data_IF_037905183213
#
_entry.id   IF_037905183213
#
_cell.length_a   1.000
_cell.length_b   1.000
_cell.length_c   1.000
_cell.angle_alpha   90.00
_cell.angle_beta   90.00
_cell.angle_gamma   90.00
#
_symmetry.space_group_name_H-M   'P 1'
#
loop_
_entity.id
_entity.type
_entity.pdbx_description
1 polymer ?
#
# COMPACT_ATOMS: atom_id res chain seq x y z
N UNK A 1 -44.78 -12.43 -70.13
CA UNK A 1 -43.26 -11.04 -69.73
C UNK A 1 -43.33 -10.22 -69.00
N UNK A 2 -42.81 -10.07 -67.68
CA UNK A 2 -43.16 -9.24 -66.59
C UNK A 2 -42.31 -9.42 -65.04
N UNK A 3 -41.21 -9.00 -65.38
CA UNK A 3 -40.56 -9.17 -63.79
C UNK A 3 -41.01 -8.97 -62.90
N UNK A 4 -41.07 -9.71 -61.83
CA UNK A 4 -40.68 -8.58 -60.29
C UNK A 4 -39.51 -8.31 -60.17
N UNK A 5 -39.33 -7.09 -59.26
CA UNK A 5 -38.30 -6.76 -59.11
C UNK A 5 -38.18 -7.76 -57.66
N UNK A 6 -36.72 -8.06 -57.34
CA UNK A 6 -36.06 -8.91 -56.05
C UNK A 6 -36.26 -8.04 -54.79
N UNK A 7 -36.69 -8.66 -54.17
CA UNK A 7 -36.38 -8.77 -52.14
C UNK A 7 -34.91 -8.65 -52.53
N UNK A 8 -33.99 -7.81 -52.29
CA UNK A 8 -32.85 -8.21 -51.67
C UNK A 8 -33.20 -8.27 -49.96
N UNK A 9 -32.04 -8.73 -49.49
CA UNK A 9 -32.23 -9.22 -48.24
C UNK A 9 -31.44 -7.64 -47.44
N UNK A 10 -32.48 -7.38 -46.56
CA UNK A 10 -31.84 -6.86 -45.27
C UNK A 10 -31.20 -7.81 -44.06
N UNK A 11 -30.43 -8.48 -44.33
CA UNK A 11 -29.66 -9.32 -43.31
C UNK A 11 -28.74 -8.19 -42.38
N UNK A 12 -29.58 -7.66 -41.84
CA UNK A 12 -28.79 -6.42 -40.97
C UNK A 12 -28.19 -7.18 -40.32
N UNK A 13 -26.89 -7.81 -39.90
CA UNK A 13 -25.62 -8.05 -39.83
C UNK A 13 -25.90 -7.22 -38.23
N UNK A 14 -26.48 -7.69 -37.01
CA UNK A 14 -26.57 -7.51 -35.45
C UNK A 14 -25.63 -7.95 -35.55
N UNK A 15 -24.36 -7.14 -34.59
CA UNK A 15 -23.18 -8.16 -33.78
C UNK A 15 -23.54 -8.85 -33.24
N UNK A 16 -23.66 -10.27 -33.19
CA UNK A 16 -24.13 -11.20 -32.00
C UNK A 16 -23.17 -11.35 -30.63
N UNK A 17 -23.97 -10.80 -29.94
CA UNK A 17 -23.29 -11.25 -27.95
C UNK A 17 -22.68 -10.10 -27.83
N UNK A 18 -23.19 -8.95 -27.62
CA UNK A 18 -23.14 -8.38 -26.24
C UNK A 18 -24.50 -8.96 -25.62
N UNK A 19 -23.98 -10.06 -24.55
CA UNK A 19 -24.51 -10.74 -23.80
C UNK A 19 -24.39 -9.67 -22.59
N UNK A 20 -25.19 -9.15 -22.40
CA UNK A 20 -25.42 -8.36 -21.05
C UNK A 20 -24.84 -9.78 -19.68
N UNK A 21 -23.39 -10.11 -20.11
CA UNK A 21 -23.19 -10.85 -18.63
C UNK A 21 -23.31 -9.97 -17.49
N UNK A 22 -24.03 -10.96 -16.53
CA UNK A 22 -24.66 -10.35 -15.35
C UNK A 22 -23.50 -10.33 -14.53
N UNK A 23 -23.29 -9.24 -13.83
CA UNK A 23 -21.98 -8.87 -13.08
C UNK A 23 -22.34 -8.34 -11.91
N UNK A 24 -21.50 -8.47 -10.89
CA UNK A 24 -21.73 -8.36 -9.34
C UNK A 24 -20.16 -7.28 -9.35
N UNK A 25 -20.02 -5.82 -8.97
CA UNK A 25 -19.12 -5.06 -8.70
C UNK A 25 -19.38 -3.89 -7.90
N UNK A 26 -18.48 -3.92 -7.01
CA UNK A 26 -18.54 -3.17 -5.69
C UNK A 26 -18.16 -1.75 -6.29
N UNK A 27 -19.31 -0.93 -6.47
CA UNK A 27 -18.81 0.55 -6.50
C UNK A 27 -18.37 1.90 -6.16
N UNK A 28 -18.30 1.60 -4.40
CA UNK A 28 -18.12 2.46 -3.53
C UNK A 28 -16.55 2.28 -3.03
N UNK A 29 -15.44 1.12 -3.70
CA UNK A 29 -14.65 1.15 -3.82
C UNK A 29 -13.99 1.53 -4.76
N UNK A 30 -13.58 2.50 -4.00
CA UNK A 30 -12.69 4.11 -5.05
C UNK A 30 -11.59 2.91 -5.89
N UNK A 31 -10.55 3.83 -6.86
CA UNK A 31 -9.52 3.46 -7.45
C UNK A 31 -8.31 3.19 -6.33
N UNK A 32 -7.74 2.21 -6.22
CA UNK A 32 -5.99 2.52 -5.94
C UNK A 32 -5.18 3.27 -6.58
N UNK A 33 -4.57 3.89 -6.08
CA UNK A 33 -3.33 5.08 -6.80
C UNK A 33 -1.99 5.17 -6.00
N UNK A 34 -0.66 4.59 -6.56
CA UNK A 34 0.43 5.15 -6.02
C UNK A 34 0.42 6.48 -6.13
N UNK A 35 1.76 6.72 -5.60
CA UNK A 35 1.48 8.94 -5.33
C UNK A 35 0.67 9.80 -4.72
N UNK A 36 -0.89 8.75 -4.31
CA UNK A 36 -1.71 9.53 -4.32
C UNK A 36 -1.83 9.48 -2.20
N UNK A 37 -1.11 9.52 -1.84
CA UNK A 37 -0.65 9.59 -0.24
C UNK A 37 -1.40 8.53 0.39
N UNK A 38 -1.56 7.84 -0.20
CA UNK A 38 -2.03 6.00 0.45
C UNK A 38 -0.92 5.32 -0.15
N UNK A 39 0.07 5.14 0.12
CA UNK A 39 1.32 4.56 -0.92
C UNK A 39 2.15 3.36 -0.85
N UNK A 40 1.46 3.02 0.79
CA UNK A 40 1.77 1.62 0.88
C UNK A 40 0.12 0.36 1.47
N UNK A 41 0.92 -0.02 -0.36
CA UNK A 41 -0.44 -1.13 -0.87
C UNK A 41 -1.49 -1.96 0.21
N UNK A 42 -0.95 -2.36 0.73
CA UNK A 42 -1.27 -3.47 2.27
C UNK A 42 -2.58 -2.48 3.08
N UNK A 43 -1.75 -1.85 3.91
CA UNK A 43 -3.12 -1.01 4.58
C UNK A 43 -4.26 -0.16 3.57
N UNK A 44 -3.25 0.46 2.50
CA UNK A 44 -4.47 1.04 1.70
C UNK A 44 -5.23 0.15 1.07
N UNK A 45 -5.16 -1.31 0.52
CA UNK A 45 -5.93 -2.09 0.27
C UNK A 45 -6.97 -2.55 1.18
N UNK A 46 -6.67 -2.65 2.77
CA UNK A 46 -6.97 -3.23 3.62
C UNK A 46 -8.29 -2.03 4.20
N UNK A 47 -7.73 -0.81 4.35
CA UNK A 47 -8.48 0.45 4.85
C UNK A 47 -10.03 0.49 3.63
N UNK A 48 -9.82 0.48 2.13
CA UNK A 48 -10.54 0.08 1.31
C UNK A 48 -11.55 -0.49 1.53
N UNK A 49 -11.24 -1.99 1.97
CA UNK A 49 -11.72 -3.35 1.88
C UNK A 49 -12.67 -3.61 3.20
N UNK A 50 -11.87 -2.93 4.25
CA UNK A 50 -12.56 -2.97 5.97
C UNK A 50 -13.55 -1.23 6.41
N UNK A 51 -12.94 -0.34 5.49
CA UNK A 51 -13.26 0.93 6.07
C UNK A 51 -12.89 1.20 7.28
N UNK A 52 -11.91 0.58 7.52
CA UNK A 52 -11.17 1.53 8.80
C UNK A 52 -10.08 2.35 7.86
N UNK A 53 -9.39 3.62 9.05
CA UNK A 53 -8.99 4.79 8.52
C UNK A 53 -7.57 4.23 8.38
N UNK A 54 -6.54 4.40 6.95
CA UNK A 54 -5.93 4.39 6.91
C UNK A 54 -4.32 4.22 7.87
N UNK A 55 -4.58 5.42 8.20
CA UNK A 55 -3.61 6.34 9.19
C UNK A 55 -3.42 5.30 10.73
N UNK A 56 -4.97 5.34 10.61
CA UNK A 56 -5.09 4.28 12.57
C UNK A 56 -4.41 2.83 12.18
N UNK A 57 -4.25 2.16 10.39
CA UNK A 57 -3.70 0.72 10.35
C UNK A 57 -2.24 0.93 10.37
N UNK A 58 -2.07 2.07 9.82
CA UNK A 58 -0.43 2.21 9.46
C UNK A 58 0.19 2.31 11.23
N UNK A 59 -0.54 3.17 11.61
CA UNK A 59 0.13 3.81 13.11
C UNK A 59 -0.26 2.40 13.95
N UNK A 60 -1.48 1.89 14.15
CA UNK A 60 -0.72 1.08 15.29
C UNK A 60 -0.40 -0.76 14.76
N UNK A 61 0.26 -0.67 13.89
CA UNK A 61 1.42 -1.59 13.40
C UNK A 61 2.48 -1.18 13.65
N UNK A 62 2.80 0.14 14.06
CA UNK A 62 4.11 1.00 14.26
C UNK A 62 4.79 1.12 13.00
N UNK A 63 4.44 0.53 11.78
CA UNK A 63 5.06 0.70 10.75
C UNK A 63 5.10 2.05 10.04
N UNK A 64 4.01 3.26 10.64
CA UNK A 64 4.23 4.34 9.91
C UNK A 64 5.64 5.25 10.93
N UNK A 65 6.14 4.39 12.09
CA UNK A 65 7.31 5.22 12.06
C UNK A 65 8.51 4.23 11.85
N UNK A 66 8.57 3.02 10.87
CA UNK A 66 9.57 2.63 10.39
C UNK A 66 9.91 2.73 9.40
N UNK A 67 11.44 3.02 9.26
CA UNK A 67 11.96 2.71 7.57
C UNK A 67 13.11 1.39 7.78
N UNK A 68 13.00 1.00 6.76
CA UNK A 68 13.96 -0.04 6.06
C UNK A 68 14.13 0.34 5.06
N UNK A 69 15.82 -0.44 4.24
CA UNK A 69 16.14 -0.34 3.26
C UNK A 69 17.22 -1.84 2.94
N UNK A 70 17.25 -2.31 1.52
CA UNK A 70 17.63 -3.32 1.14
C UNK A 70 18.97 -2.44 0.53
N UNK A 71 19.99 -1.95 1.01
CA UNK A 71 21.50 -1.59 0.27
C UNK A 71 21.88 -2.71 -0.68
N UNK A 72 21.90 -3.80 -0.38
CA UNK A 72 22.07 -4.74 -1.49
C UNK A 72 21.88 -4.78 -2.88
N UNK A 73 20.64 -4.53 -2.68
CA UNK A 73 19.46 -4.89 -4.17
C UNK A 73 18.95 -3.33 -4.41
N UNK A 74 19.50 -2.84 -3.59
CA UNK A 74 17.93 -1.33 -3.34
C UNK A 74 16.39 -2.04 -4.09
N UNK A 75 16.19 -3.11 -3.28
CA UNK A 75 14.64 -3.19 -3.83
C UNK A 75 14.00 -1.78 -3.00
N UNK A 76 12.78 -1.17 -4.05
CA UNK A 76 11.98 -0.22 -3.47
C UNK A 76 11.34 -0.75 -2.38
N UNK A 77 10.93 -2.09 -2.16
CA UNK A 77 9.99 -3.00 -1.69
C UNK A 77 10.19 -3.35 -0.05
N UNK A 78 11.45 -2.80 -0.09
CA UNK A 78 11.95 -3.05 1.76
C UNK A 78 11.84 -1.63 2.03
N UNK A 79 11.28 -1.12 1.73
CA UNK A 79 10.76 0.28 2.41
C UNK A 79 8.91 -0.07 2.57
N UNK A 80 8.31 -0.39 1.86
CA UNK A 80 7.14 -0.90 2.14
C UNK A 80 6.26 -1.83 3.49
N UNK A 81 5.83 -1.89 4.05
CA UNK A 81 5.01 -2.02 5.17
C UNK A 81 5.06 -3.80 4.51
N UNK A 82 5.23 -5.18 5.13
CA UNK A 82 5.26 -6.44 5.02
C UNK A 82 5.41 -7.69 5.73
N UNK A 83 5.05 -8.80 5.61
CA UNK A 83 5.04 -9.55 6.57
C UNK A 83 4.20 -9.98 7.06
N UNK A 84 3.73 -11.44 7.51
CA UNK A 84 2.24 -11.98 7.87
C UNK A 84 2.09 -11.12 9.71
N UNK A 85 3.32 -10.76 10.59
CA UNK A 85 2.64 -10.14 11.68
C UNK A 85 2.13 -8.77 11.27
N UNK A 86 3.13 -8.09 10.66
CA UNK A 86 2.51 -6.77 9.96
C UNK A 86 1.44 -6.70 9.59
N UNK A 87 0.39 -7.40 8.89
CA UNK A 87 -0.39 -7.84 8.43
C UNK A 87 -1.22 -8.12 9.13
N UNK A 88 -1.07 -9.15 10.53
CA UNK A 88 -1.95 -9.64 11.41
C UNK A 88 -1.98 -8.36 12.18
N UNK A 89 -0.93 -7.61 12.53
CA UNK A 89 -0.97 -6.01 13.38
C UNK A 89 -2.22 -5.30 12.29
N UNK A 90 -2.24 -5.27 11.52
CA UNK A 90 -2.98 -3.75 10.97
C UNK A 90 -4.25 -4.24 10.83
N UNK A 91 -4.23 -5.76 10.35
CA UNK A 91 -6.22 -6.74 10.29
C UNK A 91 -6.96 -6.28 11.64
N UNK A 92 -5.90 -6.58 12.62
CA UNK A 92 -6.26 -6.74 14.42
C UNK A 92 -6.80 -5.54 14.53
N UNK A 93 -6.02 -4.38 14.35
CA UNK A 93 -6.93 -2.62 14.19
C UNK A 93 -7.70 -2.08 13.46
N UNK A 94 -7.89 -3.31 12.38
CA UNK A 94 -9.47 -3.10 11.38
C UNK A 94 -10.70 -4.05 11.61
N UNK A 95 -10.14 -4.41 13.50
CA UNK A 95 -11.32 -5.80 13.22
C UNK A 95 -11.26 -6.81 12.52
N UNK A 96 -10.60 -7.02 12.17
CA UNK A 96 -10.29 -7.80 10.74
C UNK A 96 -9.35 -9.15 11.00
N UNK A 97 -9.73 -10.30 11.03
CA UNK A 97 -8.79 -11.57 10.64
C UNK A 97 -9.01 -12.26 9.29
N UNK A 98 -7.48 -12.18 9.37
CA UNK A 98 -6.96 -12.81 7.31
C UNK A 98 -7.09 -14.09 7.94
N UNK A 99 -7.81 -14.80 6.47
CA UNK A 99 -7.55 -15.65 5.89
C UNK A 99 -6.96 -16.35 4.68
N UNK A 100 -5.36 -15.99 4.60
CA UNK A 100 -4.82 -16.48 3.37
C UNK A 100 -5.20 -17.94 2.94
N UNK A 101 -4.81 -17.82 1.82
CA UNK A 101 -5.30 -19.24 0.38
C UNK A 101 -4.48 -19.04 -0.27
N UNK A 102 -3.05 -20.07 -0.70
CA UNK A 102 -2.27 -19.79 -1.49
C UNK A 102 -2.72 -20.92 -2.65
N UNK A 103 -1.87 -20.49 -3.83
CA UNK A 103 -2.11 -21.61 -4.97
C UNK A 103 -1.25 -22.38 -4.65
N UNK A 104 -1.49 -23.55 -5.85
CA UNK A 104 -2.48 -23.66 -7.10
C UNK A 104 -3.63 -24.13 -6.53
N UNK A 105 -4.78 -23.53 -7.55
CA UNK A 105 -5.85 -23.62 -6.77
C UNK A 105 -6.20 -24.44 -8.16
N UNK A 106 -6.86 -26.23 -7.70
CA UNK A 106 -7.36 -27.23 -8.41
C UNK A 106 -9.45 -26.59 -8.97
N UNK A 107 -10.06 -28.17 -9.51
CA UNK A 107 -10.56 -27.60 -9.93
C UNK A 107 -12.07 -27.44 -8.87
N UNK A 108 -11.68 -28.18 -7.93
CA UNK A 108 -12.63 -28.22 -6.32
C UNK A 108 -12.07 -27.34 -5.60
N UNK A 109 -10.78 -26.81 -5.79
CA UNK A 109 -10.66 -25.25 -4.59
C UNK A 109 -11.10 -24.19 -5.58
N UNK A 110 -10.95 -24.61 -6.99
CA UNK A 110 -11.40 -22.88 -7.84
C UNK A 110 -12.93 -23.05 -7.20
N UNK A 111 -13.86 -24.09 -7.17
CA UNK A 111 -15.16 -23.37 -6.78
C UNK A 111 -15.50 -23.16 -5.61
N UNK A 112 -14.71 -23.91 -4.54
CA UNK A 112 -14.98 -22.87 -3.47
C UNK A 112 -14.25 -21.71 -2.82
N UNK A 113 -13.31 -21.45 -3.74
CA UNK A 113 -12.96 -20.50 -3.34
C UNK A 113 -14.23 -18.86 -4.75
N UNK A 114 -14.55 -19.49 -5.49
CA UNK A 114 -14.95 -18.59 -6.14
C UNK A 114 -16.22 -18.40 -5.14
N UNK A 115 -17.04 -19.68 -4.57
CA UNK A 115 -18.13 -19.14 -4.36
C UNK A 115 -17.55 -18.07 -2.77
N UNK A 116 -16.51 -18.37 -2.27
CA UNK A 116 -16.29 -17.53 -1.07
C UNK A 116 -15.78 -15.88 -1.48
N UNK A 117 -15.33 -15.93 -3.17
CA UNK A 117 -15.12 -14.66 -3.18
C UNK A 117 -16.39 -13.92 -3.42
N UNK A 118 -17.54 -14.60 -3.79
CA UNK A 118 -18.77 -14.06 -4.48
C UNK A 118 -19.66 -13.23 -2.96
N UNK A 119 -19.41 -14.85 -1.98
CA UNK A 119 -20.53 -14.56 -0.44
C UNK A 119 -19.21 -13.00 0.09
N UNK A 120 -17.94 -12.55 -0.11
CA UNK A 120 -17.34 -12.11 0.68
C UNK A 120 -17.50 -10.71 -0.21
N UNK A 121 -17.53 -10.26 -1.27
CA UNK A 121 -18.32 -9.09 -2.88
C UNK A 121 -19.43 -8.88 -1.79
N UNK A 122 -20.79 -9.83 -1.59
CA UNK A 122 -21.59 -9.34 -1.54
C UNK A 122 -22.06 -8.86 -0.06
N UNK A 123 -21.03 -8.99 0.86
CA UNK A 123 -20.75 -9.44 2.41
C UNK A 123 -19.96 -7.46 2.66
N UNK A 124 -19.70 -6.69 1.56
CA UNK A 124 -18.85 -5.21 0.86
C UNK A 124 -18.07 -5.96 1.65
N UNK A 125 -17.23 -6.93 2.09
CA UNK A 125 -15.68 -7.18 2.48
C UNK A 125 -14.42 -7.72 1.48
N UNK A 126 -14.21 -7.13 0.30
CA UNK A 126 -13.92 -7.80 -0.64
C UNK A 126 -12.39 -8.72 -0.32
N UNK A 127 -12.19 -9.66 -0.57
CA UNK A 127 -10.85 -10.44 -0.65
C UNK A 127 -9.43 -9.31 -0.90
N UNK A 128 -8.47 -9.32 -0.22
CA UNK A 128 -7.01 -8.98 -0.72
C UNK A 128 -6.48 -9.73 -1.40
N UNK A 129 -6.04 -9.50 -2.76
CA UNK A 129 -5.25 -9.92 -3.50
C UNK A 129 -3.94 -9.75 -3.94
N UNK A 130 -3.03 -10.16 -4.08
CA UNK A 130 -1.31 -10.11 -4.14
C UNK A 130 -0.85 -10.21 -5.12
N UNK A 131 -0.21 -9.32 -5.65
CA UNK A 131 0.42 -9.54 -7.09
C UNK A 131 0.08 -9.53 -8.52
N UNK A 132 -1.14 -9.12 -8.49
CA UNK A 132 -2.08 -8.70 -9.86
C UNK A 132 -1.50 -7.60 -10.90
N UNK A 133 -1.15 -6.37 -10.24
CA UNK A 133 -0.24 -5.01 -10.82
C UNK A 133 1.22 -5.34 -10.96
N UNK A 134 1.67 -6.57 -10.37
CA UNK A 134 2.97 -6.61 -10.67
C UNK A 134 3.33 -6.76 -8.72
N UNK A 135 4.90 -7.91 -8.51
CA UNK A 135 4.79 -8.24 -7.24
C UNK A 135 5.24 -7.08 -6.38
N UNK A 136 4.96 -6.84 -5.13
CA UNK A 136 4.27 -7.91 -4.10
C UNK A 136 3.22 -6.79 -3.80
N UNK A 137 2.72 -6.03 -4.47
CA UNK A 137 1.59 -5.28 -4.60
C UNK A 137 0.24 -5.63 -4.27
N UNK A 138 -0.33 -5.34 -3.32
CA UNK A 138 -1.75 -5.43 -2.73
C UNK A 138 -2.94 -5.11 -3.69
N UNK A 139 -3.86 -5.54 -3.79
CA UNK A 139 -5.27 -4.96 -4.54
C UNK A 139 -6.17 -5.22 -3.87
N UNK A 140 -7.90 -5.42 -4.67
CA UNK A 140 -8.18 -5.70 -4.02
C UNK A 140 -9.05 -6.91 -5.32
N UNK A 141 -10.31 -7.93 -4.72
CA UNK A 141 -11.53 -8.63 -5.42
C UNK A 141 -12.51 -8.12 -5.43
N UNK A 142 -12.99 -6.72 -6.22
CA UNK A 142 -14.11 -6.00 -5.99
C UNK A 142 -15.22 -6.70 -6.79
N UNK A 143 -14.97 -7.56 -7.59
CA UNK A 143 -16.26 -8.33 -7.89
C UNK A 143 -16.22 -9.64 -9.15
N UNK A 144 -17.01 -10.29 -9.32
CA UNK A 144 -17.07 -11.40 -10.48
C UNK A 144 -18.08 -11.46 -11.38
N UNK A 145 -18.16 -12.49 -12.06
CA UNK A 145 -18.60 -12.45 -13.48
C UNK A 145 -20.01 -13.25 -12.84
N UNK A 146 -21.59 -13.50 -13.14
CA UNK A 146 -21.92 -14.36 -12.53
C UNK A 146 -22.24 -15.54 -13.34
N UNK A 147 -21.91 -15.31 -15.31
CA UNK A 147 -22.44 -16.25 -16.22
C UNK A 147 -20.72 -17.39 -16.41
N UNK A 148 -19.54 -16.81 -15.48
CA UNK A 148 -18.04 -17.63 -15.59
C UNK A 148 -17.00 -17.23 -14.58
N UNK A 149 -15.97 -17.74 -14.75
CA UNK A 149 -15.29 -17.67 -13.50
C UNK A 149 -13.86 -16.09 -13.85
N UNK A 150 -14.78 -15.37 -14.04
CA UNK A 150 -14.14 -14.16 -14.17
C UNK A 150 -14.25 -13.03 -13.09
N UNK A 151 -13.08 -12.39 -12.17
CA UNK A 151 -12.89 -11.89 -11.24
C UNK A 151 -12.60 -10.15 -11.89
N UNK A 152 -13.29 -9.13 -10.90
CA UNK A 152 -12.83 -7.83 -11.31
C UNK A 152 -11.75 -7.60 -9.79
N UNK A 153 -11.09 -7.16 -10.08
CA UNK A 153 -9.78 -6.20 -9.48
C UNK A 153 -9.82 -5.14 -9.38
N UNK A 154 -9.08 -4.56 -8.26
CA UNK A 154 -8.59 -3.27 -8.27
C UNK A 154 -6.91 -3.08 -7.76
N UNK A 155 -6.31 -2.60 -8.51
CA UNK A 155 -4.82 -2.39 -8.69
C UNK A 155 -4.13 -1.26 -8.09
N UNK A 156 -2.72 -0.85 -7.79
CA UNK A 156 -2.43 0.56 -7.52
C UNK A 156 -1.75 1.32 -8.67
N UNK A 157 -1.84 0.39 -10.15
CA UNK A 157 -1.21 0.36 -11.27
C UNK A 157 -2.21 0.64 -12.35
N UNK A 158 -3.55 0.14 -12.04
CA UNK A 158 -4.67 -0.07 -13.19
C UNK A 158 -4.14 0.95 -13.88
N UNK A 159 -4.27 1.52 -15.30
CA UNK A 159 -4.35 2.61 -15.72
C UNK A 159 -5.80 2.81 -16.46
N UNK A 160 -6.69 1.72 -16.44
CA UNK A 160 -7.99 2.41 -16.68
C UNK A 160 -8.95 2.55 -15.79
N UNK A 161 -10.17 3.20 -15.79
CA UNK A 161 -11.06 3.81 -14.76
C UNK A 161 -11.74 2.40 -14.41
N UNK A 162 -12.06 1.50 -15.45
CA UNK A 162 -12.72 0.00 -15.05
C UNK A 162 -12.14 -0.83 -14.42
N UNK A 163 -12.50 -1.29 -13.02
CA UNK A 163 -11.80 -2.65 -13.16
C UNK A 163 -11.37 -3.52 -13.78
N UNK A 164 -10.37 -3.94 -13.53
CA UNK A 164 -9.01 -4.88 -14.48
C UNK A 164 -9.87 -6.33 -14.29
N UNK A 165 -10.71 -7.06 -15.47
CA UNK A 165 -10.91 -8.30 -15.63
C UNK A 165 -9.78 -9.53 -15.31
N UNK A 166 -9.78 -10.39 -14.96
CA UNK A 166 -9.06 -11.25 -14.37
C UNK A 166 -9.40 -12.66 -14.47
N UNK A 167 -9.17 -13.61 -15.34
CA UNK A 167 -9.76 -15.06 -14.82
C UNK A 167 -8.64 -16.15 -14.31
N UNK A 168 -8.52 -17.05 -13.66
CA UNK A 168 -7.70 -18.22 -13.31
C UNK A 168 -6.45 -18.40 -13.44
N UNK A 169 -5.69 -17.95 -14.38
CA UNK A 169 -4.68 -17.43 -15.14
C UNK A 169 -3.72 -16.62 -14.24
N UNK A 170 -4.53 -15.47 -13.79
CA UNK A 170 -3.85 -14.84 -12.62
C UNK A 170 -2.91 -15.26 -11.09
N UNK A 171 -4.24 -16.44 -11.28
CA UNK A 171 -3.61 -17.08 -9.53
C UNK A 171 -3.02 -18.06 -9.69
N UNK A 172 -1.71 -18.27 -10.55
CA UNK A 172 -0.86 -19.97 -10.93
C UNK A 172 0.22 -19.96 -9.45
N UNK A 173 0.35 -19.21 -9.12
CA UNK A 173 1.41 -19.45 -8.23
C UNK A 173 1.36 -18.23 -7.10
N UNK A 174 2.13 -18.68 -5.82
CA UNK A 174 2.09 -17.41 -4.78
C UNK A 174 2.90 -16.29 -4.91
N UNK A 175 3.44 -15.86 -6.51
CA UNK A 175 4.16 -14.63 -6.57
C UNK A 175 3.18 -13.66 -7.05
N UNK A 176 2.03 -14.85 -7.43
CA UNK A 176 1.03 -14.04 -8.71
C UNK A 176 -0.47 -14.91 -8.02
N UNK A 177 -0.88 -13.71 -7.49
CA UNK A 177 -2.62 -13.79 -6.84
C UNK A 177 -2.56 -14.64 -5.66
N UNK A 178 -2.13 -14.53 -5.00
CA UNK A 178 -2.19 -15.02 -3.66
C UNK A 178 -3.46 -13.91 -3.08
N UNK A 179 -4.93 -15.15 -2.31
CA UNK A 179 -5.57 -14.48 -2.03
C UNK A 179 -5.79 -14.55 -0.86
N UNK A 180 -6.39 -13.22 -0.03
CA UNK A 180 -6.38 -13.48 1.54
C UNK A 180 -8.15 -12.72 1.93
N UNK A 181 -8.88 -13.79 2.66
CA UNK A 181 -10.48 -13.26 2.59
C UNK A 181 -9.91 -12.69 4.19
N UNK A 182 -11.04 -12.13 4.15
CA UNK A 182 -11.10 -11.14 5.31
C UNK A 182 -12.48 -11.24 6.44
N UNK A 183 -12.30 -11.94 7.73
CA UNK A 183 -13.36 -12.38 8.39
C UNK A 183 -13.52 -10.66 9.64
N UNK A 184 -14.56 -10.62 9.69
CA UNK A 184 -14.79 -9.46 10.51
C UNK A 184 -14.81 -10.16 11.98
N UNK A 185 -14.17 -9.50 13.19
CA UNK A 185 -13.90 -9.61 14.57
C UNK A 185 -14.07 -8.16 14.90
N UNK A 186 -14.10 -8.64 16.09
CA UNK A 186 -14.39 -7.16 17.62
C UNK A 186 -12.40 -6.69 17.55
N UNK A 187 -12.52 -5.21 17.26
CA UNK A 187 -11.54 -4.57 17.04
C UNK A 187 -11.13 -4.36 18.79
N UNK A 188 -9.08 -4.41 18.56
CA UNK A 188 -9.35 -4.16 20.27
C UNK A 188 -9.70 -2.91 20.75
N UNK A 189 -9.40 -2.73 22.02
CA UNK A 189 -9.66 -0.87 22.34
C UNK A 189 -8.86 -0.42 21.96
N UNK A 190 -9.19 1.23 21.35
CA UNK A 190 -8.21 2.44 20.79
C UNK A 190 -7.19 2.44 21.11
N UNK A 191 -7.58 3.14 22.69
CA UNK A 191 -6.11 3.19 23.95
C UNK A 191 -4.84 1.93 23.74
N UNK A 192 -5.70 1.30 23.58
CA UNK A 192 -4.23 -0.54 23.93
C UNK A 192 -3.85 -0.64 22.33
N UNK A 193 -4.22 -0.20 21.40
CA UNK A 193 -3.82 -0.22 20.01
C UNK A 193 -2.78 0.73 19.62
N UNK A 194 -3.20 2.00 20.02
CA UNK A 194 -2.09 3.18 20.34
C UNK A 194 -1.21 2.90 21.25
N UNK A 195 -1.38 2.11 22.35
CA UNK A 195 0.15 1.92 23.07
C UNK A 195 0.65 0.66 22.65
N UNK A 196 0.27 -0.09 21.70
CA UNK A 196 1.23 -1.13 21.22
C UNK A 196 1.18 -0.96 20.07
N UNK A 197 1.11 0.44 19.42
CA UNK A 197 1.58 1.19 17.66
C UNK A 197 3.32 1.99 18.55
N UNK A 198 2.75 2.74 19.29
CA UNK A 198 3.88 3.61 20.37
C UNK A 198 4.95 2.82 20.44
N UNK A 199 4.58 1.31 21.45
CA UNK A 199 5.86 0.52 21.73
C UNK A 199 6.66 0.12 20.93
N UNK A 200 5.61 -0.33 19.29
CA UNK A 200 6.34 -0.74 18.67
C UNK A 200 7.09 -0.11 17.58
N UNK A 201 6.81 1.29 17.39
CA UNK A 201 7.52 2.30 17.49
C UNK A 201 8.85 2.79 18.12
N UNK A 202 9.11 2.66 19.31
CA UNK A 202 9.91 3.02 19.93
C UNK A 202 11.21 1.65 19.83
N UNK A 203 10.67 0.21 19.48
CA UNK A 203 11.42 -0.50 19.91
C UNK A 203 12.45 -0.86 18.17
N UNK A 204 11.41 -0.34 17.39
CA UNK A 204 12.03 -0.31 16.18
C UNK A 204 13.13 1.22 15.79
N UNK A 205 13.25 1.72 16.64
CA UNK A 205 13.77 3.49 16.49
C UNK A 205 15.33 3.08 16.17
N UNK A 206 16.04 2.45 16.73
CA UNK A 206 17.19 2.06 16.33
C UNK A 206 17.46 1.52 14.65
N UNK A 207 16.99 0.25 14.53
CA UNK A 207 17.11 -0.07 13.38
C UNK A 207 16.71 1.00 12.10
N UNK A 208 15.31 2.32 12.58
CA UNK A 208 15.10 2.71 11.34
C UNK A 208 16.01 3.71 11.24
N UNK A 209 16.79 4.63 12.27
CA UNK A 209 18.25 5.15 12.42
C UNK A 209 19.53 4.52 11.41
N UNK A 210 19.38 3.57 11.49
CA UNK A 210 20.87 2.67 10.72
C UNK A 210 20.34 2.68 9.42
N UNK A 211 18.75 1.89 9.36
CA UNK A 211 18.63 2.28 7.96
C UNK A 211 18.26 3.99 6.88
N UNK A 212 18.35 4.47 7.68
CA UNK A 212 18.11 6.33 7.39
C UNK A 212 19.98 6.47 7.04
N UNK A 213 20.38 6.03 8.02
CA UNK A 213 22.17 6.43 7.99
C UNK A 213 22.41 5.57 6.71
N UNK A 214 22.03 4.39 6.54
CA UNK A 214 23.15 3.73 5.34
C UNK A 214 22.34 4.22 4.01
N UNK A 215 21.00 4.47 3.70
CA UNK A 215 20.39 5.14 3.04
C UNK A 215 21.15 6.64 2.30
N UNK A 216 21.43 7.27 3.20
CA UNK A 216 22.37 8.50 3.11
C UNK A 216 23.82 8.05 2.63
N UNK A 217 24.18 6.95 3.39
CA UNK A 217 25.74 7.04 2.92
C UNK A 217 26.03 6.35 2.15
N UNK A 218 24.79 5.28 1.52
CA UNK A 218 24.81 4.45 -0.24
C UNK A 218 24.68 5.76 -0.90
N UNK A 219 23.78 7.17 -0.66
CA UNK A 219 23.51 8.09 -1.64
C UNK A 219 25.12 9.59 -1.97
N UNK A 220 25.90 8.87 -0.84
CA UNK A 220 27.04 10.20 -1.18
C UNK A 220 28.16 8.67 -1.90
N UNK A 221 27.65 7.64 -1.71
CA UNK A 221 29.06 6.64 -2.69
C UNK A 221 28.90 6.94 -3.99
N UNK A 222 29.81 8.31 -4.45
CA UNK A 222 30.00 8.65 -5.69
C UNK A 222 30.41 6.83 -6.97
N UNK A 223 30.95 6.38 -6.25
CA UNK A 223 31.57 4.95 -7.02
C UNK A 223 30.34 4.30 -7.47
N UNK A 224 29.49 4.03 -6.64
CA UNK A 224 28.28 2.97 -6.77
C UNK A 224 27.67 3.13 -7.62
N UNK A 225 26.94 4.34 -7.90
CA UNK A 225 26.24 5.00 -8.88
C UNK A 225 27.22 5.20 -10.57
N UNK A 226 28.68 4.97 -10.60
CA UNK A 226 29.15 5.11 -12.18
C UNK A 226 28.29 4.53 -13.01
N UNK A 227 28.16 3.51 -12.76
CA UNK A 227 26.98 2.28 -14.10
C UNK A 227 25.91 3.06 -14.52
N UNK A 228 25.95 3.37 -15.10
CA UNK A 228 24.42 4.79 -15.72
C UNK A 228 23.31 3.54 -15.86
N UNK A 229 23.68 2.02 -16.12
CA UNK A 229 22.31 1.14 -16.39
C UNK A 229 21.78 1.03 -14.82
N UNK A 230 22.80 0.57 -13.76
CA UNK A 230 22.61 0.26 -12.20
C UNK A 230 21.78 1.54 -11.94
N UNK A 231 22.38 2.95 -12.18
CA UNK A 231 21.97 4.01 -11.46
C UNK A 231 20.31 4.22 -12.24
N UNK A 232 20.07 4.22 -13.21
CA UNK A 232 18.82 4.21 -13.78
C UNK A 232 17.83 3.06 -13.20
N UNK A 233 18.22 2.36 -13.08
CA UNK A 233 16.90 1.39 -12.26
C UNK A 233 17.25 1.27 -10.97
N UNK A 234 18.49 2.40 -9.86
CA UNK A 234 18.01 2.77 -8.34
C UNK A 234 17.79 3.72 -8.23
N UNK A 235 17.08 4.76 -9.45
CA UNK A 235 16.41 6.10 -9.37
C UNK A 235 15.04 5.58 -9.12
N UNK A 236 14.50 4.90 -9.76
CA UNK A 236 12.85 4.32 -9.58
C UNK A 236 12.77 3.55 -8.11
N UNK A 237 13.63 3.08 -7.83
CA UNK A 237 13.49 2.60 -6.73
C UNK A 237 13.99 3.24 -5.42
N UNK A 238 15.13 4.15 -5.33
CA UNK A 238 14.99 5.21 -4.69
C UNK A 238 13.74 5.99 -4.22
N UNK A 239 13.43 6.71 -5.74
CA UNK A 239 12.21 7.44 -5.74
C UNK A 239 10.91 6.63 -5.44
N UNK A 240 10.63 5.55 -5.22
CA UNK A 240 9.40 5.06 -4.30
C UNK A 240 9.68 4.89 -3.12
N UNK A 241 11.05 3.96 -2.55
CA UNK A 241 11.82 4.34 -1.05
C UNK A 241 10.80 5.99 -0.47
N UNK A 242 11.34 7.02 -1.41
CA UNK A 242 11.11 7.87 -0.57
C UNK A 242 9.42 8.15 -0.53
N UNK A 243 9.14 8.24 -1.59
CA UNK A 243 7.73 8.36 -1.48
C UNK A 243 7.01 7.34 -0.30
N UNK A 244 7.37 6.18 -0.31
CA UNK A 244 6.68 5.38 0.97
C UNK A 244 6.80 6.03 2.45
N UNK A 245 8.48 6.47 2.32
CA UNK A 245 8.87 7.26 3.65
C UNK A 245 8.35 8.62 4.17
N UNK A 246 8.08 9.33 2.50
CA UNK A 246 6.47 10.51 2.83
C UNK A 246 5.75 10.03 3.32
N UNK A 247 4.86 8.98 3.11
CA UNK A 247 3.24 8.67 3.26
C UNK A 247 3.51 8.21 4.51
N UNK A 248 4.45 7.41 5.18
CA UNK A 248 4.41 6.58 6.13
C UNK A 248 4.54 8.06 7.46
N UNK A 249 5.63 8.75 7.15
CA UNK A 249 5.68 10.11 8.26
C UNK A 249 4.33 10.74 8.05
N UNK A 250 3.87 11.12 7.17
CA UNK A 250 2.36 11.82 6.98
C UNK A 250 1.59 10.84 8.02
N UNK A 251 1.38 9.88 7.58
CA UNK A 251 0.13 8.76 8.32
C UNK A 251 0.71 8.72 9.91
N UNK A 252 2.39 8.61 10.27
CA UNK A 252 2.50 8.74 11.48
C UNK A 252 1.88 10.07 12.03
N UNK A 253 2.05 11.45 11.42
CA UNK A 253 1.39 12.29 12.07
C UNK A 253 0.20 12.58 12.45
N UNK A 254 -0.64 12.10 11.43
CA UNK A 254 -1.97 12.69 11.34
C UNK A 254 -2.60 11.22 12.26
N UNK A 255 -2.09 9.81 12.58
CA UNK A 255 -2.23 9.29 13.67
C UNK A 255 -2.35 9.88 15.19
N UNK A 256 -0.77 10.23 15.30
CA UNK A 256 -0.63 10.77 16.54
C UNK A 256 -1.48 12.30 16.39
N UNK A 257 -2.27 12.79 16.19
CA UNK A 257 -3.20 14.11 16.05
C UNK A 257 -4.37 13.47 16.07
N UNK A 258 -4.90 12.44 15.71
CA UNK A 258 -6.00 11.48 15.92
C UNK A 258 -6.03 11.03 17.22
N UNK A 259 -5.13 10.55 17.66
CA UNK A 259 -5.24 9.29 18.95
C UNK A 259 -4.30 10.82 20.19
N UNK A 260 -4.54 11.75 20.10
CA UNK A 260 -4.29 12.63 21.31
C UNK A 260 -5.18 12.56 22.01
N UNK A 261 -6.74 12.65 20.90
CA UNK A 261 -7.77 12.83 22.13
C UNK A 261 -8.46 11.60 23.12
N UNK A 262 -7.62 10.55 23.21
CA UNK A 262 -8.28 9.35 23.43
C UNK A 262 -7.09 9.45 25.24
N UNK A 263 -5.89 10.13 24.92
CA UNK A 263 -5.31 10.37 26.21
C UNK A 263 -5.20 12.02 26.94
N UNK A 264 -5.58 12.60 27.75
CA UNK A 264 -6.02 13.30 28.50
C UNK A 264 -4.39 13.89 29.18
N UNK A 265 -4.32 15.44 29.55
CA UNK A 265 -3.55 15.59 29.76
C UNK A 265 -2.16 16.11 29.11
N UNK A 266 -0.75 15.57 29.95
CA UNK A 266 0.46 15.47 29.22
C UNK A 266 1.00 14.46 28.06
N UNK A 267 0.23 13.11 28.22
CA UNK A 267 0.49 12.07 27.37
C UNK A 267 -0.13 12.63 25.76
N UNK A 268 -1.21 13.60 25.62
CA UNK A 268 -1.71 13.70 24.43
C UNK A 268 -1.12 15.18 24.04
N UNK A 269 -0.45 16.14 24.81
CA UNK A 269 1.17 16.73 24.43
C UNK A 269 1.89 16.06 23.82
N UNK A 270 2.13 15.12 24.46
CA UNK A 270 3.63 14.59 23.65
C UNK A 270 3.22 14.06 22.31
N UNK A 271 1.98 13.45 22.77
CA UNK A 271 1.28 12.99 21.15
C UNK A 271 1.35 14.05 20.07
N UNK A 272 1.20 15.25 20.11
CA UNK A 272 0.79 16.14 19.13
C UNK A 272 2.22 16.88 19.19
N UNK A 273 3.26 16.82 19.90
CA UNK A 273 4.54 17.24 19.71
C UNK A 273 5.24 15.69 18.67
N UNK A 274 4.95 14.38 19.01
CA UNK A 274 5.48 13.92 18.16
C UNK A 274 5.12 13.68 16.87
N UNK A 275 3.67 14.42 16.34
CA UNK A 275 3.23 14.15 15.57
C UNK A 275 3.77 15.46 14.81
N UNK A 276 4.25 16.58 15.27
CA UNK A 276 4.81 17.23 14.50
C UNK A 276 6.28 17.18 13.87
N UNK A 277 6.72 16.56 14.69
CA UNK A 277 8.36 16.25 14.41
C UNK A 277 8.39 15.35 13.28
N UNK A 278 7.41 14.12 12.93
CA UNK A 278 7.01 13.37 12.21
C UNK A 278 6.31 14.33 10.40
N UNK A 279 5.64 15.35 11.31
CA UNK A 279 5.48 16.30 9.98
C UNK A 279 6.62 16.82 9.53
N UNK A 280 7.95 17.06 10.23
CA UNK A 280 8.78 17.94 9.48
C UNK A 280 9.77 16.87 9.10
N UNK A 281 9.92 14.86 9.41
CA UNK A 281 9.87 14.56 8.89
C UNK A 281 9.63 14.52 7.40
N UNK A 282 8.61 14.29 7.73
CA UNK A 282 7.69 14.47 5.85
C UNK A 282 8.11 15.61 5.27
N UNK A 283 8.30 16.96 6.03
CA UNK A 283 8.53 17.72 5.27
C UNK A 283 10.17 18.08 4.16
N UNK A 284 10.72 17.31 5.34
CA UNK A 284 12.36 17.03 4.85
C UNK A 284 12.43 16.07 3.29
N UNK A 285 11.47 14.72 3.82
CA UNK A 285 11.92 13.48 2.48
C UNK A 285 10.90 14.35 1.32
N UNK A 286 10.37 15.59 1.47
CA UNK A 286 9.51 15.80 -0.01
C UNK A 286 10.75 17.03 -1.05
N UNK A 287 11.43 17.59 0.09
CA UNK A 287 12.60 18.39 -0.80
C UNK A 287 13.35 17.60 -1.84
N UNK A 288 13.51 16.23 -1.80
CA UNK A 288 14.17 15.31 -3.13
C UNK A 288 12.98 15.23 -4.42
N UNK A 289 11.95 15.99 -4.23
CA UNK A 289 10.81 15.85 -5.01
C UNK A 289 10.05 14.30 -4.83
N UNK A 290 8.75 14.38 -4.42
CA UNK A 290 7.79 13.58 -4.55
C UNK A 290 6.85 13.81 -5.70
N UNK A 291 6.03 13.26 -6.51
CA UNK A 291 5.43 13.23 -7.55
C UNK A 291 5.33 12.03 -8.65
N UNK A 292 4.98 11.83 -10.17
CA UNK A 292 5.20 11.18 -11.01
C UNK A 292 6.26 11.00 -11.42
N UNK A 293 6.81 9.53 -11.17
CA UNK A 293 8.10 9.07 -11.84
C UNK A 293 8.51 9.33 -13.08
N UNK A 294 9.11 10.41 -13.73
CA UNK A 294 9.53 10.44 -15.12
C UNK A 294 10.97 10.17 -15.11
N UNK A 295 11.22 10.66 -16.65
CA UNK A 295 12.64 10.80 -17.29
C UNK A 295 13.11 11.56 -16.26
N UNK A 296 12.67 12.98 -16.04
CA UNK A 296 13.50 14.14 -15.40
C UNK A 296 13.89 13.15 -13.77
N UNK A 297 12.79 12.67 -13.32
CA UNK A 297 13.38 12.06 -12.11
C UNK A 297 14.89 11.28 -11.71
N UNK A 298 14.87 10.68 -13.25
CA UNK A 298 15.73 9.41 -13.05
C UNK A 298 16.88 10.54 -13.34
N UNK A 299 17.11 11.35 -14.39
CA UNK A 299 18.23 12.11 -14.65
C UNK A 299 18.63 12.95 -13.54
N UNK A 300 17.96 13.28 -12.67
CA UNK A 300 18.08 13.69 -11.05
C UNK A 300 19.14 13.18 -10.30
N UNK A 301 18.55 11.81 -10.57
CA UNK A 301 19.37 10.67 -9.52
C UNK A 301 20.90 10.40 -9.96
N UNK A 302 20.80 10.89 -10.99
CA UNK A 302 22.59 10.22 -11.35
C UNK A 302 23.04 11.64 -11.08
N UNK A 303 22.52 12.79 -10.99
CA UNK A 303 23.66 14.02 -10.45
C UNK A 303 23.93 13.80 -9.20
N UNK A 304 24.95 14.12 -8.58
CA UNK A 304 25.76 13.93 -7.78
C UNK A 304 25.00 14.86 -6.88
N UNK A 305 25.05 16.16 -7.29
CA UNK A 305 24.37 17.34 -6.48
C UNK A 305 23.42 17.11 -5.34
N UNK A 306 21.92 16.16 -6.71
CA UNK A 306 21.02 15.91 -6.33
C UNK A 306 20.92 14.84 -4.95
N UNK A 307 21.83 13.63 -5.81
CA UNK A 307 22.35 12.66 -4.42
C UNK A 307 22.85 13.18 -2.76
N UNK A 308 23.97 13.73 -2.88
CA UNK A 308 24.36 14.64 -1.67
C UNK A 308 23.19 15.46 -1.20
N UNK A 309 22.30 16.27 -1.76
CA UNK A 309 20.68 16.47 -1.03
C UNK A 309 19.80 16.11 -0.88
N UNK A 310 19.75 14.53 -1.26
CA UNK A 310 18.95 13.78 -0.50
C UNK A 310 19.52 13.48 0.20
N UNK A 311 20.52 12.89 0.51
CA UNK A 311 21.19 12.71 1.47
C UNK A 311 21.51 13.14 2.62
N UNK A 312 21.36 14.98 2.51
CA UNK A 312 21.37 15.79 3.84
C UNK A 312 19.77 15.70 4.28
N UNK A 313 18.39 16.04 3.13
CA UNK A 313 17.68 15.40 3.99
C UNK A 313 17.02 14.10 4.62
N UNK A 314 17.99 13.06 4.09
CA UNK A 314 17.65 11.72 5.23
C UNK A 314 18.18 12.10 6.72
N UNK A 315 19.15 12.94 6.58
CA UNK A 315 19.71 12.99 8.26
C UNK A 315 19.08 13.66 8.85
N UNK A 316 18.39 14.98 7.87
CA UNK A 316 17.08 15.90 8.97
C UNK A 316 15.75 14.72 9.23
N UNK A 317 15.10 13.81 8.26
CA UNK A 317 14.61 13.41 8.51
C UNK A 317 14.78 12.23 9.67
N UNK A 318 16.00 12.03 9.89
CA UNK A 318 16.06 10.87 10.98
C UNK A 318 16.83 11.43 12.47
N UNK A 319 17.21 13.06 12.19
CA UNK A 319 16.88 13.59 13.57
C UNK A 319 15.66 13.95 13.86
N UNK A 320 14.47 14.28 12.85
CA UNK A 320 13.01 14.50 13.32
C UNK A 320 12.42 13.39 14.21
N UNK A 321 12.76 12.25 13.31
CA UNK A 321 12.29 10.79 13.93
C UNK A 321 12.84 10.54 15.20
N UNK A 322 13.93 11.38 15.47
CA UNK A 322 14.28 11.36 16.92
C UNK A 322 13.76 11.86 17.93
N UNK A 323 13.47 13.11 17.63
CA UNK A 323 12.82 14.05 18.45
C UNK A 323 11.47 13.60 18.53
N UNK A 324 10.96 13.38 17.69
CA UNK A 324 9.59 12.41 17.58
C UNK A 324 9.46 11.13 18.42
N UNK A 325 10.38 10.22 18.26
CA UNK A 325 10.29 9.27 19.35
C UNK A 325 10.85 9.40 20.70
N UNK A 326 11.39 10.53 21.02
CA UNK A 326 11.69 10.74 22.75
C UNK A 326 10.23 11.52 22.96
N UNK A 327 9.62 12.58 22.45
CA UNK A 327 8.33 12.63 22.57
C UNK A 327 7.17 11.48 23.05
N UNK A 328 7.33 10.82 22.03
CA UNK A 328 6.97 8.52 22.03
C UNK A 328 7.18 8.12 23.42
N UNK A 329 8.55 8.36 23.82
CA UNK A 329 9.11 7.76 25.04
C UNK A 329 7.90 8.67 26.29
N UNK A 330 8.00 9.74 25.92
CA UNK A 330 7.45 10.54 27.42
C UNK A 330 6.49 9.96 27.03
N UNK A 331 5.29 10.69 26.23
CA UNK A 331 3.46 9.87 26.34
C UNK A 331 3.53 8.89 26.46
N UNK A 332 4.16 7.51 26.21
CA UNK A 332 4.15 6.05 26.53
C UNK A 332 4.18 6.18 28.34
N UNK A 333 5.56 7.01 28.65
CA UNK A 333 5.22 6.84 29.78
C UNK A 333 4.28 7.40 30.88
N UNK A 334 3.56 8.17 30.46
CA UNK A 334 2.49 9.17 31.14
C UNK A 334 1.39 8.17 31.13
N UNK A 335 1.09 6.92 29.90
CA UNK A 335 -0.31 6.62 29.90
C UNK A 335 -0.58 5.16 30.58
N UNK A 336 -0.83 5.71 31.64
CA UNK A 336 -1.01 4.54 32.83
C UNK A 336 -2.60 3.77 32.01
#
# INVERSE_FOLDING_TARGET
MGHAPGLHRLEARVPRERRLTKRRILKDIARLRFGEGHDCTLPAALAAASGAEYDWLLGCSGEAFRTAIDEETWDPLAAAPRGERTAAEMARAAGIRLDPVAPPYDEEMRALVTDRIAESVDAHLPPLVRGLGGPPEYGLLIGYDLDGPAFFARTFFDKSEDARRVGWEAFADAERGGITFLDRVTPPDRAASVREGIAAALAAGDESDQALESWAAALRDDARWTDPKHAGTAAFADHAMRTILVDKRRAAARFLRSARGIFPSAPGGDLLRAAESYGYAADAATKGGVGEFNGGVAMRFIDVGHRRAWAKNLDAVRNHDREGREALGAARAGMR
#
